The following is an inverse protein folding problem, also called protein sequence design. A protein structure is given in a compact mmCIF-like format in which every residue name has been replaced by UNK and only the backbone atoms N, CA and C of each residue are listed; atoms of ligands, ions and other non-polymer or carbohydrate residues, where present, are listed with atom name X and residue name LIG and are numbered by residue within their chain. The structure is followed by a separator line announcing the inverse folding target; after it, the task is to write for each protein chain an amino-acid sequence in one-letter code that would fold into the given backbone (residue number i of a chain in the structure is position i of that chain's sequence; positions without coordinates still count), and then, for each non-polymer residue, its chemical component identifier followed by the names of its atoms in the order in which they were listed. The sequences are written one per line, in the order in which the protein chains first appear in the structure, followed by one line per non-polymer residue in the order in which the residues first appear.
data_IF_429803767163
#
_entry.id   IF_429803767163
#
_cell.length_a   1.000
_cell.length_b   1.000
_cell.length_c   1.000
_cell.angle_alpha   90.00
_cell.angle_beta   90.00
_cell.angle_gamma   90.00
#
_symmetry.space_group_name_H-M   'P 1'
#
loop_
_entity.id
_entity.type
_entity.pdbx_description
1 polymer ?
#
# COMPACT_ATOMS: atom_id res chain seq x y z
N UNK A 1 -5.98 -11.66 5.26
CA UNK A 1 -5.67 -10.56 4.30
C UNK A 1 -4.54 -11.04 3.49
N UNK A 2 -4.58 -11.47 2.59
CA UNK A 2 -3.66 -12.07 1.45
C UNK A 2 -3.29 -11.04 0.41
N UNK A 3 -3.72 -9.69 0.26
CA UNK A 3 -3.08 -8.44 -0.79
C UNK A 3 -2.57 -7.30 -0.09
N UNK A 4 -1.66 -7.03 -0.74
CA UNK A 4 -1.08 -5.73 0.03
C UNK A 4 -0.99 -5.27 -1.44
N UNK A 5 -1.31 -3.60 -1.02
CA UNK A 5 -0.64 -2.61 -1.95
C UNK A 5 0.23 -1.61 -1.04
N UNK A 6 1.30 -1.35 -2.15
CA UNK A 6 2.44 -0.21 -1.81
C UNK A 6 1.90 1.05 -2.80
N UNK A 7 1.89 2.03 -1.99
CA UNK A 7 2.18 3.08 -2.68
C UNK A 7 2.98 4.22 -2.09
N UNK A 8 4.14 4.73 -3.11
CA UNK A 8 5.23 5.69 -2.20
C UNK A 8 5.11 6.84 -3.35
N UNK A 9 4.93 8.05 -2.92
CA UNK A 9 4.98 9.12 -3.60
C UNK A 9 6.76 9.77 -3.91
N UNK A 10 6.65 10.86 -4.80
CA UNK A 10 8.62 11.12 -4.84
C UNK A 10 8.59 12.64 -4.41
N UNK A 11 8.63 12.15 -3.01
CA UNK A 11 9.11 13.49 -2.26
C UNK A 11 10.33 14.16 -2.85
N UNK A 12 10.66 13.53 -3.49
CA UNK A 12 12.37 14.82 -3.96
C UNK A 12 11.90 15.43 -4.81
N UNK A 13 10.53 15.23 -5.70
CA UNK A 13 10.22 16.13 -6.85
C UNK A 13 9.06 16.81 -5.85
N UNK A 14 8.20 16.12 -5.50
CA UNK A 14 7.09 17.15 -4.31
C UNK A 14 7.30 18.11 -3.52
N UNK A 15 6.91 19.43 -3.19
CA UNK A 15 6.79 19.62 -2.61
C UNK A 15 5.96 19.35 -0.72
N UNK A 16 6.66 19.75 -0.05
CA UNK A 16 5.97 18.77 1.50
C UNK A 16 4.15 19.20 1.44
N UNK A 17 4.11 20.16 1.76
CA UNK A 17 2.44 20.38 1.42
C UNK A 17 1.85 19.37 -0.09
N UNK A 18 2.29 19.85 -1.05
CA UNK A 18 1.52 19.03 -2.00
C UNK A 18 1.90 17.43 -1.58
N UNK A 19 2.51 16.92 -1.62
CA UNK A 19 3.09 15.48 -1.06
C UNK A 19 2.00 14.80 0.40
N UNK A 20 2.00 15.93 1.35
CA UNK A 20 1.08 15.38 2.14
C UNK A 20 -0.22 15.70 1.63
N UNK A 21 -0.73 16.62 1.10
CA UNK A 21 -1.96 16.85 0.62
C UNK A 21 -2.08 15.15 -0.35
N UNK A 22 -2.02 14.78 -1.59
CA UNK A 22 -1.91 14.24 -2.31
C UNK A 22 -1.69 12.72 -1.21
N UNK A 23 -1.00 12.16 -0.34
CA UNK A 23 -1.07 11.14 0.53
C UNK A 23 -2.24 10.82 1.36
N UNK A 24 -2.91 12.02 2.17
CA UNK A 24 -3.96 11.91 2.69
C UNK A 24 -5.16 11.84 1.80
N UNK A 25 -5.22 11.82 0.01
CA UNK A 25 -6.08 11.61 -0.58
C UNK A 25 -6.06 10.27 -0.29
N UNK A 26 -5.01 9.57 -1.19
CA UNK A 26 -4.77 8.35 -1.55
C UNK A 26 -5.19 7.20 -0.32
N UNK A 27 -4.66 7.81 0.87
CA UNK A 27 -5.04 7.38 2.50
C UNK A 27 -6.88 7.18 2.53
N UNK A 28 -7.33 8.18 2.27
CA UNK A 28 -8.47 8.34 3.22
C UNK A 28 -9.25 7.39 1.67
N UNK A 29 -8.92 7.51 0.26
CA UNK A 29 -9.47 7.13 -0.75
C UNK A 29 -9.26 5.20 -0.45
N UNK A 30 -8.13 4.89 -0.19
CA UNK A 30 -7.91 3.37 0.08
C UNK A 30 -9.25 2.51 1.56
N UNK A 31 -9.05 3.71 2.89
CA UNK A 31 -9.73 3.30 3.52
C UNK A 31 -11.18 3.41 3.37
N UNK A 32 -11.53 3.93 2.29
CA UNK A 32 -13.09 4.17 2.14
C UNK A 32 -13.56 3.07 1.16
N UNK A 33 -12.37 2.41 0.50
CA UNK A 33 -12.44 1.50 -0.40
C UNK A 33 -12.18 -0.31 0.10
N UNK A 34 -11.89 -0.01 1.62
CA UNK A 34 -11.97 -0.99 2.39
C UNK A 34 -10.92 -1.96 2.61
N UNK A 35 -9.48 -1.47 2.85
CA UNK A 35 -7.89 -1.45 2.91
C UNK A 35 -7.79 -1.27 4.40
N UNK A 36 -7.03 -1.54 5.22
CA UNK A 36 -6.69 -1.64 6.08
C UNK A 36 -5.37 -1.37 6.09
N UNK A 37 -4.84 0.10 6.99
CA UNK A 37 -3.21 0.29 6.73
C UNK A 37 -2.58 0.09 7.45
N UNK A 38 -1.24 -0.63 7.24
CA UNK A 38 -0.59 -1.16 7.97
C UNK A 38 0.78 -0.59 7.93
N UNK A 39 1.40 0.48 7.87
CA UNK A 39 2.78 0.88 8.10
C UNK A 39 2.67 1.76 6.66
N UNK A 40 3.79 1.05 5.60
CA UNK A 40 3.49 1.55 3.75
C UNK A 40 2.65 0.56 3.54
N UNK A 41 1.72 -0.34 3.66
CA UNK A 41 1.23 -1.35 2.84
C UNK A 41 -0.56 -0.91 3.59
N UNK A 42 -1.22 -0.69 2.28
CA UNK A 42 -2.52 -1.07 2.55
C UNK A 42 -3.09 -2.76 2.39
N UNK A 43 -3.96 -3.26 3.05
CA UNK A 43 -4.08 -4.72 3.41
C UNK A 43 -5.33 -5.08 2.58
N UNK A 44 -5.56 -5.66 1.59
CA UNK A 44 -7.14 -6.11 2.00
C UNK A 44 -8.04 -7.61 1.91
N UNK A 45 -8.84 -7.75 2.28
CA UNK A 45 -9.60 -9.22 2.40
C UNK A 45 -9.82 -9.46 0.94
N UNK A 46 -9.86 -9.03 -0.19
CA UNK A 46 -10.44 -8.94 -1.35
C UNK A 46 -9.45 -9.79 -2.13
N UNK A 47 -9.76 -10.61 -2.60
CA UNK A 47 -9.17 -11.28 -3.97
C UNK A 47 -7.90 -10.48 -4.70
N UNK A 48 -6.73 -10.99 -4.90
CA UNK A 48 -6.12 -9.88 -5.92
C UNK A 48 -6.45 -9.08 -6.61
N UNK A 49 -7.24 -9.61 -7.80
CA UNK A 49 -7.86 -9.03 -8.61
C UNK A 49 -8.84 -7.50 -8.84
N UNK A 50 -9.89 -8.36 -7.60
CA UNK A 50 -10.71 -7.59 -6.92
C UNK A 50 -9.67 -5.90 -6.08
N UNK A 51 -8.59 -6.40 -5.41
CA UNK A 51 -7.83 -5.75 -4.59
C UNK A 51 -7.35 -4.50 -5.63
N UNK A 52 -6.59 -5.19 -6.87
CA UNK A 52 -5.90 -4.24 -7.84
C UNK A 52 -6.72 -3.21 -8.53
N UNK A 53 -7.86 -3.97 -8.88
CA UNK A 53 -8.92 -3.10 -9.54
C UNK A 53 -9.59 -1.91 -8.72
N UNK A 54 -9.70 -2.55 -7.31
CA UNK A 54 -10.63 -1.05 -6.48
C UNK A 54 -9.09 -0.14 -5.82
N UNK A 55 -8.20 -0.78 -5.77
CA UNK A 55 -6.69 0.40 -5.51
C UNK A 55 -6.46 1.30 -7.05
N UNK A 56 -6.56 0.73 -8.14
CA UNK A 56 -6.75 1.99 -9.64
C UNK A 56 -8.04 2.43 -9.17
N UNK A 57 -9.23 2.45 -8.88
CA UNK A 57 -10.40 3.38 -9.46
C UNK A 57 -10.13 4.42 -8.20
N UNK A 58 -9.58 4.07 -6.79
CA UNK A 58 -9.12 4.65 -5.82
C UNK A 58 -8.22 6.07 -6.70
N UNK A 59 -7.92 5.20 -7.21
CA UNK A 59 -5.88 6.46 -7.75
C UNK A 59 -6.93 6.93 -8.75
N UNK A 60 -7.91 6.25 -9.98
CA UNK A 60 -8.14 7.08 -11.06
C UNK A 60 -9.01 8.25 -10.40
N UNK A 61 -9.51 7.88 -9.75
CA UNK A 61 -10.83 9.06 -9.33
C UNK A 61 -10.17 9.97 -8.25
N UNK A 62 -9.10 10.00 -7.97
CA UNK A 62 -8.02 11.04 -7.53
C UNK A 62 -7.12 11.74 -8.28
N UNK A 63 -6.69 11.25 -9.42
CA UNK A 63 -6.25 11.44 -10.58
C UNK A 63 -7.29 12.83 -11.06
N UNK A 64 -8.25 12.32 -11.53
CA UNK A 64 -8.90 13.15 -12.24
C UNK A 64 -9.83 14.53 -11.26
N UNK A 65 -9.56 14.57 -9.79
CA UNK A 65 -9.61 15.32 -8.76
C UNK A 65 -9.03 16.46 -8.77
N UNK A 66 -7.60 15.54 -8.92
CA UNK A 66 -6.07 16.82 -8.84
C UNK A 66 -5.87 17.48 -10.38
N UNK A 67 -5.90 17.07 -11.48
CA UNK A 67 -6.10 17.07 -12.43
C UNK A 67 -7.04 18.76 -12.83
N UNK A 68 -7.63 19.01 -12.12
CA UNK A 68 -8.48 20.17 -12.23
C UNK A 68 -7.82 21.27 -11.58
N UNK A 69 -6.96 20.83 -10.86
CA UNK A 69 -6.04 21.75 -10.13
C UNK A 69 -4.21 22.02 -10.56
N UNK A 70 -4.59 20.77 -11.94
CA UNK A 70 -3.42 21.25 -12.69
C UNK A 70 -1.72 20.02 -11.81
N UNK A 71 -2.20 19.19 -11.04
CA UNK A 71 -1.40 18.17 -10.17
C UNK A 71 -1.71 16.72 -10.80
N UNK A 72 -0.65 16.50 -11.16
CA UNK A 72 -0.83 14.90 -11.73
C UNK A 72 -0.29 13.66 -10.42
N UNK A 73 -1.31 12.97 -9.91
CA UNK A 73 -1.28 11.84 -9.39
C UNK A 73 -0.19 10.84 -9.73
N UNK A 74 -0.41 10.64 -10.81
CA UNK A 74 0.60 9.46 -11.70
C UNK A 74 2.04 9.73 -11.14
N UNK A 75 1.99 11.70 -12.19
CA UNK A 75 3.75 11.66 -12.21
C UNK A 75 4.42 11.95 -10.43
N UNK A 76 3.44 11.73 -9.42
CA UNK A 76 3.61 12.45 -8.45
C UNK A 76 3.89 10.57 -7.82
N UNK A 77 3.93 9.43 -8.22
CA UNK A 77 3.90 8.32 -7.63
C UNK A 77 5.05 7.74 -8.20
N UNK A 78 5.88 7.44 -7.00
CA UNK A 78 6.98 6.60 -6.96
C UNK A 78 6.92 4.99 -7.85
N UNK A 79 6.05 4.45 -6.15
CA UNK A 79 5.76 3.25 -6.36
C UNK A 79 4.17 2.94 -6.25
N UNK A 80 3.71 2.19 -7.69
CA UNK A 80 2.46 1.68 -7.24
C UNK A 80 2.71 0.29 -7.65
N UNK A 81 2.48 -0.55 -6.36
CA UNK A 81 2.18 -2.10 -6.96
C UNK A 81 1.43 -3.06 -5.88
N UNK A 82 0.79 -4.38 -6.51
CA UNK A 82 -0.06 -5.02 -5.39
C UNK A 82 0.79 -6.78 -5.62
N UNK A 83 0.71 -6.70 -4.02
CA UNK A 83 1.53 -8.19 -3.75
C UNK A 83 1.23 -9.06 -2.99
N UNK A 84 1.92 -10.26 -2.82
CA UNK A 84 0.60 -11.09 -2.00
C UNK A 84 1.50 -10.84 -0.63
N UNK A 85 1.02 -10.41 0.25
CA UNK A 85 1.11 -10.33 1.63
C UNK A 85 1.91 -11.15 2.24
N UNK A 86 1.43 -12.62 2.08
CA UNK A 86 1.55 -13.84 2.83
C UNK A 86 3.20 -14.33 2.24
N UNK A 87 3.52 -13.52 1.35
CA UNK A 87 5.03 -14.13 0.82
C UNK A 87 6.04 -13.09 1.93
N UNK A 88 5.95 -12.41 2.86
CA UNK A 88 5.94 -11.32 3.62
C UNK A 88 7.12 -11.62 4.44
N UNK A 89 8.04 -11.90 4.21
CA UNK A 89 8.94 -12.43 5.91
C UNK A 89 9.69 -10.72 6.88
N UNK A 90 9.31 -11.24 8.07
CA UNK A 90 9.83 -10.60 9.12
C UNK A 90 11.59 -10.54 9.37
N UNK A 91 12.17 -9.35 8.93
CA UNK A 91 14.03 -9.71 9.08
C UNK A 91 14.11 -9.10 10.35
N UNK A 92 13.27 -8.76 11.19
CA UNK A 92 13.66 -8.24 12.47
C UNK A 92 13.40 -9.21 13.62
N UNK A 93 13.06 -10.96 13.00
CA UNK A 93 12.84 -11.39 13.75
C UNK A 93 14.06 -13.11 13.01
N UNK A 94 14.40 -13.96 14.21
CA UNK A 94 14.62 -15.07 13.48
C UNK A 94 13.95 -15.45 12.36
N UNK A 95 14.17 -16.22 11.38
CA UNK A 95 13.30 -17.04 10.24
C UNK A 95 12.82 -18.10 10.74
N UNK A 96 11.51 -18.35 10.73
CA UNK A 96 10.74 -19.59 11.08
C UNK A 96 11.69 -20.91 10.95
N UNK A 97 12.15 -21.11 9.65
CA UNK A 97 13.22 -22.16 9.70
C UNK A 97 14.16 -22.86 10.10
N UNK A 98 14.59 -21.19 11.28
CA UNK A 98 15.96 -21.42 12.19
C UNK A 98 15.80 -21.81 13.51
N UNK A 99 13.93 -21.68 13.91
CA UNK A 99 14.08 -21.73 15.17
C UNK A 99 13.56 -23.72 15.42
N UNK A 100 14.84 -24.48 15.70
CA UNK A 100 14.89 -25.36 16.32
C UNK A 100 14.37 -25.84 17.53
N UNK A 101 12.88 -26.08 17.62
CA UNK A 101 12.12 -26.13 18.62
C UNK A 101 12.51 -27.70 18.96
N UNK A 102 13.84 -27.28 20.12
CA UNK A 102 14.13 -28.76 20.73
C UNK A 102 13.12 -29.56 21.71
N UNK A 103 12.46 -30.66 21.34
CA UNK A 103 11.10 -30.68 22.01
C UNK A 103 10.99 -30.93 23.54
N UNK A 104 9.96 -31.05 24.24
CA UNK A 104 9.67 -31.72 25.32
C UNK A 104 8.72 -32.88 25.10
N UNK A 105 9.83 -34.07 24.95
CA UNK A 105 9.01 -35.39 25.22
C UNK A 105 9.04 -34.79 26.88
N UNK A 106 7.56 -35.49 27.47
CA UNK A 106 7.26 -35.88 28.41
C UNK A 106 6.10 -36.35 27.90
#
# INVERSE_FOLDING_TARGET
MKTAIVITLDHEHLGPESASRIWAGIEQGLLAAGFIKNNRLFLSSLNPEQAFAAAREVTDALEAQLAGQGISLYAALQEFYGMDYLSTENLLVPSSASIIVSGSAV
#
